data_IF_046023695623
#
_entry.id   IF_046023695623
#
_cell.length_a   1.000
_cell.length_b   1.000
_cell.length_c   1.000
_cell.angle_alpha   90.00
_cell.angle_beta   90.00
_cell.angle_gamma   90.00
#
_symmetry.space_group_name_H-M   'P 1'
#
loop_
_entity.id
_entity.type
_entity.pdbx_description
1 polymer ?
#
# COMPACT_ATOMS: atom_id res chain seq x y z
N UNK A 1 9.54 73.70 -22.31
CA UNK A 1 10.78 72.85 -21.96
C UNK A 1 9.49 71.43 -21.60
N UNK A 2 9.81 70.73 -22.96
CA UNK A 2 9.18 69.36 -23.28
C UNK A 2 10.33 68.31 -22.24
N UNK A 3 10.05 67.92 -20.92
CA UNK A 3 10.37 66.68 -20.61
C UNK A 3 10.09 65.48 -21.17
N UNK A 4 11.38 65.00 -22.35
CA UNK A 4 11.44 63.67 -22.71
C UNK A 4 11.07 62.62 -21.79
N UNK A 5 10.56 61.50 -21.71
CA UNK A 5 10.35 60.27 -21.05
C UNK A 5 11.34 59.20 -21.84
N UNK A 6 12.42 59.15 -21.29
CA UNK A 6 13.85 58.56 -21.64
C UNK A 6 13.64 57.64 -20.87
N UNK A 7 12.94 57.24 -20.33
CA UNK A 7 13.04 55.49 -19.39
C UNK A 7 11.75 54.56 -19.65
N UNK A 8 10.80 54.93 -20.80
CA UNK A 8 9.88 53.53 -21.18
C UNK A 8 10.31 52.76 -21.80
N UNK A 9 11.43 52.35 -22.84
CA UNK A 9 11.55 51.48 -23.97
C UNK A 9 12.45 50.29 -23.03
N UNK A 10 13.09 50.85 -21.79
CA UNK A 10 13.68 49.54 -21.26
C UNK A 10 12.48 48.85 -20.09
N UNK A 11 12.13 49.73 -19.96
CA UNK A 11 11.00 49.03 -18.60
C UNK A 11 10.10 47.84 -19.26
N UNK A 12 9.88 48.35 -21.06
CA UNK A 12 8.56 47.39 -21.24
C UNK A 12 9.38 46.09 -22.08
N UNK A 13 10.74 46.25 -21.99
CA UNK A 13 11.76 44.92 -22.36
C UNK A 13 12.03 44.08 -20.81
N UNK A 14 12.20 45.13 -19.90
CA UNK A 14 12.19 44.30 -18.79
C UNK A 14 11.23 43.23 -18.18
N UNK A 15 9.88 44.18 -18.13
CA UNK A 15 8.62 43.15 -18.02
C UNK A 15 8.54 42.30 -18.80
N UNK A 16 8.59 42.37 -19.90
CA UNK A 16 8.87 41.10 -20.67
C UNK A 16 9.60 40.06 -20.04
N UNK A 17 10.38 40.31 -20.17
CA UNK A 17 11.48 39.45 -19.44
C UNK A 17 10.98 38.70 -18.24
N UNK A 18 10.51 39.54 -17.51
CA UNK A 18 10.46 39.03 -15.85
C UNK A 18 9.20 38.27 -16.46
N UNK A 19 8.24 38.59 -17.12
CA UNK A 19 6.72 37.50 -17.58
C UNK A 19 7.32 36.29 -18.17
N UNK A 20 8.34 36.41 -19.23
CA UNK A 20 8.62 35.01 -19.77
C UNK A 20 9.33 34.59 -18.38
N UNK A 21 10.28 34.89 -17.59
CA UNK A 21 10.83 34.41 -16.66
C UNK A 21 9.39 33.70 -15.33
N UNK A 22 8.87 34.17 -14.85
CA UNK A 22 7.64 33.73 -14.32
C UNK A 22 7.20 32.85 -14.82
N UNK A 23 6.31 32.40 -16.06
CA UNK A 23 5.66 31.60 -16.38
C UNK A 23 6.78 30.75 -16.56
N UNK A 24 8.18 30.40 -17.40
CA UNK A 24 9.21 29.56 -17.32
C UNK A 24 9.03 28.79 -15.93
N UNK A 25 9.24 29.69 -14.87
CA UNK A 25 9.28 28.91 -13.30
C UNK A 25 8.53 28.01 -12.95
N UNK A 26 6.63 28.75 -13.53
CA UNK A 26 5.73 27.57 -13.02
C UNK A 26 5.89 26.56 -14.04
N UNK A 27 6.49 26.79 -15.18
CA UNK A 27 6.23 25.04 -15.98
C UNK A 27 7.72 24.25 -14.86
N UNK A 28 8.61 24.62 -15.05
CA UNK A 28 9.76 24.11 -14.10
C UNK A 28 8.47 23.28 -12.84
N UNK A 29 8.06 24.39 -12.40
CA UNK A 29 7.64 23.93 -10.91
C UNK A 29 6.63 22.46 -10.95
N UNK A 30 5.62 22.99 -11.77
CA UNK A 30 4.67 21.93 -12.53
C UNK A 30 5.48 20.09 -13.05
N UNK A 31 6.64 21.02 -13.81
CA UNK A 31 6.99 19.65 -14.47
C UNK A 31 8.09 18.62 -13.27
N UNK A 32 8.34 19.13 -12.00
CA UNK A 32 8.66 18.68 -11.04
C UNK A 32 7.91 18.35 -10.27
N UNK A 33 7.16 18.99 -9.79
CA UNK A 33 5.89 18.04 -9.36
C UNK A 33 4.70 16.90 -9.66
N UNK A 34 4.87 16.58 -11.08
CA UNK A 34 4.38 15.60 -11.90
C UNK A 34 5.54 14.42 -12.25
N UNK A 35 6.93 15.08 -12.23
CA UNK A 35 8.54 13.91 -12.02
C UNK A 35 7.70 13.07 -10.64
N UNK A 36 7.66 13.98 -9.56
CA UNK A 36 7.97 13.65 -8.43
C UNK A 36 6.62 12.19 -7.86
N UNK A 37 5.50 12.73 -8.34
CA UNK A 37 4.18 12.11 -8.82
C UNK A 37 4.51 10.86 -9.11
N UNK A 38 5.13 10.85 -10.43
CA UNK A 38 4.97 9.55 -10.81
C UNK A 38 5.80 9.05 -10.57
N UNK A 39 7.14 9.40 -9.10
CA UNK A 39 7.91 8.71 -8.87
C UNK A 39 7.55 7.46 -7.79
N UNK A 40 6.62 8.73 -7.37
CA UNK A 40 5.90 7.72 -5.81
C UNK A 40 5.22 6.68 -5.71
N UNK A 41 4.25 6.75 -7.40
CA UNK A 41 3.79 6.09 -7.79
C UNK A 41 4.29 4.71 -7.73
N UNK A 42 5.51 4.82 -8.84
CA UNK A 42 6.11 3.70 -9.28
C UNK A 42 6.69 2.48 -8.09
N UNK A 43 7.18 4.16 -7.10
CA UNK A 43 7.97 3.04 -5.71
C UNK A 43 6.94 2.37 -5.40
N UNK A 44 5.50 3.12 -5.01
CA UNK A 44 4.62 2.25 -4.87
C UNK A 44 3.71 1.02 -5.35
N UNK A 45 4.12 0.84 -6.52
CA UNK A 45 3.74 0.05 -7.50
C UNK A 45 4.61 -1.04 -7.24
N UNK A 46 6.12 -0.70 -7.09
CA UNK A 46 6.77 -1.56 -7.07
C UNK A 46 7.55 -2.49 -5.75
N UNK A 47 6.86 -1.49 -4.45
CA UNK A 47 6.62 -2.03 -3.10
C UNK A 47 5.51 -2.78 -3.37
N UNK A 48 4.41 -2.61 -3.29
CA UNK A 48 3.44 -3.32 -3.65
C UNK A 48 3.41 -4.75 -4.19
N UNK A 49 4.15 -4.60 -5.44
CA UNK A 49 4.61 -5.83 -6.37
C UNK A 49 5.28 -6.96 -5.31
N UNK A 50 6.34 -6.35 -4.46
CA UNK A 50 7.04 -7.44 -3.52
C UNK A 50 6.72 -7.82 -2.55
N UNK A 51 5.57 -7.13 -2.00
CA UNK A 51 4.65 -7.36 -0.85
C UNK A 51 3.68 -8.20 -1.30
N UNK A 52 3.51 -8.56 -2.47
CA UNK A 52 2.31 -9.77 -3.23
C UNK A 52 3.33 -10.62 -3.12
N UNK A 53 4.23 -10.63 -4.05
CA UNK A 53 4.94 -11.80 -3.75
C UNK A 53 5.05 -12.40 -2.73
N UNK A 54 6.02 -11.64 -1.72
CA UNK A 54 6.38 -11.98 0.06
C UNK A 54 5.21 -12.32 0.66
N UNK A 55 4.19 -11.86 0.14
CA UNK A 55 3.25 -12.57 0.87
C UNK A 55 2.05 -14.11 0.07
N UNK A 56 2.60 -14.39 -0.73
CA UNK A 56 2.67 -15.67 -1.66
C UNK A 56 3.59 -16.56 -1.19
N UNK A 57 5.11 -16.00 -0.99
CA UNK A 57 6.01 -16.86 -0.68
C UNK A 57 6.45 -17.48 0.53
N UNK A 58 6.24 -16.27 1.49
CA UNK A 58 6.65 -16.71 2.89
C UNK A 58 5.74 -17.90 3.80
N UNK A 59 6.04 -19.25 3.21
CA UNK A 59 5.49 -20.27 4.16
C UNK A 59 5.78 -19.56 5.63
N UNK A 60 4.93 -19.08 6.41
CA UNK A 60 5.45 -18.84 7.70
C UNK A 60 5.35 -20.17 8.49
N UNK A 61 6.49 -20.44 9.01
CA UNK A 61 6.93 -21.21 9.96
C UNK A 61 6.48 -21.06 11.21
N UNK A 62 5.72 -20.72 11.89
CA UNK A 62 5.08 -20.35 12.74
C UNK A 62 3.85 -21.16 13.35
N UNK A 63 3.83 -21.83 14.19
CA UNK A 63 3.17 -22.30 14.94
C UNK A 63 2.31 -21.19 15.97
N UNK A 64 2.44 -20.32 15.31
CA UNK A 64 1.41 -19.05 16.10
C UNK A 64 -0.35 -19.80 16.17
N UNK A 65 -0.19 -19.89 17.44
CA UNK A 65 -2.04 -20.65 18.07
C UNK A 65 -2.96 -20.17 16.61
N UNK A 66 -3.63 -21.12 16.06
CA UNK A 66 -4.75 -21.39 14.88
C UNK A 66 -6.20 -20.42 15.65
N UNK A 67 -5.76 -19.08 15.54
CA UNK A 67 -6.68 -18.29 15.51
C UNK A 67 -7.24 -17.72 14.83
N UNK A 68 -8.67 -18.01 14.27
CA UNK A 68 -9.42 -17.24 13.11
C UNK A 68 -8.88 -15.64 13.35
N UNK A 69 -8.83 -15.30 12.08
CA UNK A 69 -8.89 -13.62 12.08
C UNK A 69 -10.21 -12.76 12.43
N UNK A 70 -10.34 -12.26 13.43
CA UNK A 70 -12.09 -11.51 12.79
C UNK A 70 -11.29 -10.20 12.32
N UNK A 71 -10.35 -9.65 12.85
CA UNK A 71 -10.53 -8.12 12.22
C UNK A 71 -8.21 -7.72 12.64
N UNK A 72 -8.47 -6.59 12.38
CA UNK A 72 -7.11 -5.72 12.38
C UNK A 72 -7.23 -4.29 13.17
N UNK A 73 -6.60 -4.12 14.69
CA UNK A 73 -6.27 -3.65 15.15
C UNK A 73 -5.62 -2.85 14.28
N UNK A 74 -6.27 -1.31 14.04
CA UNK A 74 -5.58 -0.07 13.26
C UNK A 74 -4.45 0.59 14.20
N UNK A 75 -3.64 -0.32 14.96
CA UNK A 75 -2.99 0.39 16.23
C UNK A 75 -3.16 1.96 16.81
N UNK A 76 -2.75 3.01 16.49
CA UNK A 76 -2.70 4.12 17.40
C UNK A 76 -3.00 5.63 16.48
N UNK A 77 -2.64 5.19 15.14
CA UNK A 77 -3.14 5.82 14.05
C UNK A 77 -4.79 5.91 13.05
N UNK A 78 -5.26 4.64 13.54
CA UNK A 78 -6.32 4.60 12.77
C UNK A 78 -6.63 4.17 11.29
N UNK A 79 -5.35 4.07 10.56
CA UNK A 79 -5.15 3.20 9.69
C UNK A 79 -4.67 1.85 9.38
N UNK A 80 -5.72 1.52 8.28
CA UNK A 80 -5.42 -0.21 7.72
C UNK A 80 -3.92 -0.03 7.08
N UNK A 81 -3.25 -1.13 7.22
CA UNK A 81 -2.09 -2.04 6.52
C UNK A 81 -0.96 -0.87 7.29
N UNK A 82 -0.83 -0.80 8.35
CA UNK A 82 0.21 0.01 8.94
C UNK A 82 1.55 -0.72 9.96
N UNK A 83 2.48 -0.61 10.23
CA UNK A 83 3.05 -1.00 11.03
C UNK A 83 3.29 -1.73 11.98
N UNK A 84 2.16 -0.51 12.80
CA UNK A 84 1.42 -0.34 14.19
C UNK A 84 0.38 -1.16 14.37
N UNK A 85 -0.09 -2.43 13.38
CA UNK A 85 -1.41 -2.87 13.15
C UNK A 85 -1.39 -4.45 13.69
N UNK A 86 -2.12 -4.85 14.31
CA UNK A 86 -2.10 -6.30 15.09
C UNK A 86 -2.91 -6.62 14.32
N UNK A 87 -2.83 -8.12 14.51
CA UNK A 87 -3.80 -9.24 14.33
C UNK A 87 -5.14 -9.24 15.33
N UNK A 88 -6.32 -9.26 15.11
CA UNK A 88 -6.86 -9.62 16.15
C UNK A 88 -7.52 -10.66 15.79
N UNK A 89 -7.33 -11.72 16.68
CA UNK A 89 -7.58 -12.69 16.62
C UNK A 89 -9.18 -13.50 17.55
N UNK A 90 -9.97 -14.04 16.48
CA UNK A 90 -11.44 -14.38 17.64
C UNK A 90 -11.19 -15.74 18.36
N UNK A 91 -11.12 -15.68 19.39
CA UNK A 91 -11.28 -17.10 20.30
C UNK A 91 -12.44 -17.71 19.92
N UNK A 92 -12.96 -18.85 20.40
CA UNK A 92 -14.19 -20.27 19.85
C UNK A 92 -15.15 -19.97 20.14
N UNK A 93 -15.30 -18.65 20.88
CA UNK A 93 -16.91 -18.04 20.63
C UNK A 93 -17.57 -16.74 19.70
N UNK A 94 -16.26 -16.29 19.16
CA UNK A 94 -17.19 -15.57 17.76
C UNK A 94 -17.34 -16.13 16.74
N UNK A 95 -16.41 -17.29 16.33
CA UNK A 95 -16.80 -17.96 15.28
C UNK A 95 -17.90 -19.25 16.00
N UNK A 96 -19.47 -18.66 15.81
CA UNK A 96 -19.92 -19.52 16.17
C UNK A 96 -20.05 -20.57 15.59
N UNK A 97 -19.46 -22.14 15.85
CA UNK A 97 -19.35 -23.22 15.33
C UNK A 97 -20.44 -23.25 14.55
N UNK A 98 -20.29 -23.01 12.97
CA UNK A 98 -21.10 -22.77 12.07
C UNK A 98 -21.43 -24.99 11.79
N UNK A 99 -21.46 -25.22 12.55
CA UNK A 99 -21.87 -27.00 12.82
C UNK A 99 -23.20 -26.52 13.52
N UNK A 100 -23.48 -25.60 14.54
CA UNK A 100 -25.01 -25.45 15.32
C UNK A 100 -25.81 -24.51 14.20
N UNK A 101 -25.25 -23.98 13.07
CA UNK A 101 -26.16 -23.83 12.33
C UNK A 101 -26.23 -24.70 11.13
N UNK A 102 -25.92 -25.53 11.08
CA UNK A 102 -26.07 -26.48 10.39
C UNK A 102 -27.30 -27.03 10.42
N UNK A 103 -27.69 -27.66 11.68
CA UNK A 103 -28.45 -28.31 12.35
C UNK A 103 -29.99 -27.27 12.14
N UNK A 104 -30.44 -27.94 11.22
CA UNK A 104 -32.23 -27.16 11.51
C UNK A 104 -33.12 -28.07 12.10
N UNK A 105 -34.13 -27.41 13.06
CA UNK A 105 -34.98 -27.61 13.80
C UNK A 105 -36.00 -28.69 13.41
N UNK A 106 -36.08 -28.44 11.70
CA UNK A 106 -36.95 -29.15 10.73
C UNK A 106 -36.17 -30.69 9.88
N UNK A 107 -36.02 -31.56 10.26
CA UNK A 107 -35.31 -32.96 9.70
C UNK A 107 -35.20 -32.64 7.90
N UNK A 108 -36.10 -32.10 7.55
CA UNK A 108 -36.26 -32.31 6.02
C UNK A 108 -34.98 -31.27 5.69
N UNK A 109 -34.86 -29.76 6.25
CA UNK A 109 -33.51 -29.04 6.26
C UNK A 109 -32.21 -29.09 6.63
N UNK A 110 -31.97 -30.79 6.94
CA UNK A 110 -30.94 -31.12 7.97
C UNK A 110 -29.73 -30.94 6.81
N UNK A 111 -28.79 -30.18 7.10
CA UNK A 111 -27.51 -30.25 5.91
C UNK A 111 -27.10 -31.25 6.95
N UNK A 112 -26.53 -32.22 5.60
CA UNK A 112 -26.19 -33.63 6.06
C UNK A 112 -25.43 -33.70 7.43
N UNK A 113 -25.62 -34.61 8.40
CA UNK A 113 -25.01 -34.29 9.66
C UNK A 113 -23.39 -34.92 9.83
N UNK A 114 -22.60 -34.87 8.63
CA UNK A 114 -21.55 -35.54 8.35
C UNK A 114 -20.94 -35.25 6.84
N UNK A 115 -19.54 -34.66 7.11
CA UNK A 115 -19.05 -34.10 5.95
C UNK A 115 -17.84 -35.54 5.42
N UNK A 116 -17.62 -35.62 4.16
CA UNK A 116 -16.45 -36.80 3.41
C UNK A 116 -15.73 -35.73 3.16
N UNK A 117 -14.40 -35.55 3.89
CA UNK A 117 -13.48 -35.40 2.89
C UNK A 117 -12.52 -36.07 2.58
N UNK A 118 -12.20 -35.97 1.20
CA UNK A 118 -11.01 -36.86 -0.05
C UNK A 118 -11.99 -37.76 -0.81
N UNK A 119 -10.62 -38.54 -1.16
CA UNK A 119 -11.03 -40.01 -1.88
C UNK A 119 -11.33 -41.16 -1.45
N UNK A 120 -10.82 -40.64 0.34
CA UNK A 120 -10.97 -41.91 0.84
C UNK A 120 -11.95 -42.59 2.09
N UNK A 121 -13.22 -41.76 1.94
CA UNK A 121 -14.38 -42.02 2.55
C UNK A 121 -14.13 -42.09 4.23
N UNK A 122 -13.61 -40.80 4.43
CA UNK A 122 -13.64 -40.65 5.91
C UNK A 122 -14.76 -39.92 5.80
N UNK A 123 -16.06 -40.39 6.67
CA UNK A 123 -17.36 -39.51 7.24
C UNK A 123 -16.91 -39.13 8.88
N UNK A 124 -16.85 -38.10 8.79
CA UNK A 124 -16.80 -37.59 10.32
C UNK A 124 -18.38 -36.67 10.98
N UNK A 125 -18.63 -36.95 12.16
CA UNK A 125 -20.01 -36.08 12.05
C UNK A 125 -19.08 -34.83 12.51
N UNK A 126 -20.25 -33.64 11.82
CA UNK A 126 -19.82 -32.00 12.09
C UNK A 126 -19.35 -31.72 13.77
N UNK A 127 -19.78 -32.28 14.13
CA UNK A 127 -19.41 -31.80 16.05
C UNK A 127 -18.07 -32.75 16.28
N UNK A 128 -17.56 -33.79 15.77
CA UNK A 128 -16.19 -34.16 15.89
C UNK A 128 -14.63 -34.00 14.97
N UNK A 129 -15.37 -32.60 13.72
CA UNK A 129 -14.56 -32.45 13.36
C UNK A 129 -13.47 -31.67 14.26
N UNK A 130 -12.07 -31.64 14.48
CA UNK A 130 -11.14 -31.14 14.85
C UNK A 130 -11.10 -29.33 14.32
N UNK A 131 -11.38 -28.61 15.28
CA UNK A 131 -11.84 -27.16 14.75
C UNK A 131 -10.77 -26.44 14.49
N UNK A 132 -9.50 -27.23 13.81
CA UNK A 132 -8.60 -26.76 13.26
C UNK A 132 -8.95 -25.45 12.33
N UNK A 133 -8.60 -24.33 12.60
CA UNK A 133 -9.52 -23.21 11.98
C UNK A 133 -9.41 -23.27 10.14
N UNK A 134 -10.85 -23.71 9.73
CA UNK A 134 -10.88 -24.13 8.62
C UNK A 134 -10.80 -22.49 7.69
N UNK A 135 -10.20 -21.60 8.20
CA UNK A 135 -9.94 -20.61 7.85
C UNK A 135 -8.35 -20.09 7.94
N UNK A 136 -7.41 -20.74 7.01
CA UNK A 136 -5.80 -20.03 7.24
C UNK A 136 -6.15 -19.27 8.05
N UNK A 137 -4.31 -19.57 8.92
CA UNK A 137 -3.96 -18.42 9.76
C UNK A 137 -3.48 -16.75 8.99
N UNK A 138 -4.51 -16.42 7.99
CA UNK A 138 -4.28 -15.30 7.24
C UNK A 138 -4.09 -13.85 8.23
N UNK A 139 -3.40 -13.66 9.31
CA UNK A 139 -3.76 -12.64 10.11
C UNK A 139 -1.85 -12.10 10.47
N UNK A 140 -0.85 -12.59 9.59
CA UNK A 140 0.09 -11.88 9.22
C UNK A 140 0.53 -10.68 8.44
N UNK A 141 1.09 -9.44 9.02
CA UNK A 141 1.29 -8.35 7.68
C UNK A 141 3.18 -8.26 7.12
N UNK A 142 2.95 -8.80 5.91
CA UNK A 142 4.11 -8.86 5.05
C UNK A 142 4.17 -7.83 5.23
N UNK A 143 5.04 -6.77 4.57
CA UNK A 143 5.56 -5.43 4.05
C UNK A 143 6.91 -5.47 2.89
N UNK A 144 6.84 -5.06 2.36
CA UNK A 144 8.11 -4.37 1.23
C UNK A 144 8.32 -2.88 1.00
N UNK A 145 9.31 -2.35 1.37
CA UNK A 145 9.77 -1.00 0.48
C UNK A 145 10.13 -1.03 -0.85
N UNK A 146 10.03 0.72 -1.09
CA UNK A 146 10.49 0.69 -2.69
C UNK A 146 11.43 2.10 -2.16
N UNK A 147 12.54 2.20 -3.18
CA UNK A 147 13.60 3.32 -2.82
C UNK A 147 13.96 3.33 -3.93
N UNK A 148 13.68 4.86 -4.45
CA UNK A 148 14.14 5.77 -5.57
C UNK A 148 15.40 6.76 -5.15
N UNK A 149 16.49 6.86 -5.18
CA UNK A 149 17.24 7.70 -4.48
C UNK A 149 17.77 9.42 -5.57
N UNK A 150 17.30 9.45 -6.91
CA UNK A 150 17.63 10.19 -7.55
C UNK A 150 15.85 9.82 -8.94
N UNK A 151 15.07 10.40 -8.62
CA UNK A 151 13.65 10.25 -8.98
C UNK A 151 13.89 10.82 -10.55
N UNK A 152 14.55 12.40 -10.35
CA UNK A 152 14.46 12.97 -11.77
C UNK A 152 15.78 12.23 -12.65
N UNK A 153 16.75 11.29 -12.01
CA UNK A 153 17.97 11.16 -12.73
C UNK A 153 17.53 9.99 -13.52
N UNK A 154 16.74 9.19 -12.56
CA UNK A 154 15.77 8.01 -13.24
C UNK A 154 15.48 7.95 -14.53
N UNK A 155 14.56 8.89 -14.49
CA UNK A 155 13.63 9.88 -15.59
C UNK A 155 14.33 10.50 -16.73
N UNK A 156 15.46 10.40 -16.76
CA UNK A 156 16.65 11.65 -17.40
C UNK A 156 16.27 12.70 -17.58
N UNK A 157 15.55 13.30 -16.10
CA UNK A 157 15.07 14.47 -15.92
C UNK A 157 16.56 15.77 -15.59
N UNK A 158 17.25 14.84 -15.98
CA UNK A 158 18.98 16.03 -14.65
C UNK A 158 19.11 17.21 -15.32
N UNK A 159 18.23 17.48 -15.94
CA UNK A 159 17.82 19.07 -16.67
C UNK A 159 17.46 19.71 -15.54
N UNK A 160 16.54 19.22 -15.34
CA UNK A 160 15.33 19.94 -14.36
C UNK A 160 16.04 19.66 -13.14
N UNK A 161 16.70 18.77 -12.52
CA UNK A 161 17.03 18.86 -11.37
C UNK A 161 18.47 19.86 -11.47
N UNK A 162 19.02 20.18 -12.19
CA UNK A 162 19.73 20.62 -12.15
C UNK A 162 19.27 22.43 -12.72
N UNK A 163 18.33 22.99 -13.32
CA UNK A 163 17.50 24.00 -13.30
C UNK A 163 16.85 24.26 -11.55
N UNK A 164 16.18 23.32 -10.99
CA UNK A 164 15.55 23.43 -9.98
C UNK A 164 17.21 23.88 -8.44
N UNK A 165 17.98 23.23 -8.72
CA UNK A 165 18.83 23.42 -7.92
C UNK A 165 19.48 24.71 -8.38
N UNK A 166 19.47 24.94 -9.26
CA UNK A 166 20.37 26.30 -9.48
C UNK A 166 19.37 27.54 -9.08
N UNK A 167 17.72 27.50 -9.22
CA UNK A 167 16.41 28.30 -8.63
C UNK A 167 16.40 28.41 -7.28
N UNK A 168 16.48 27.01 -6.82
CA UNK A 168 16.54 27.28 -5.18
C UNK A 168 18.34 27.61 -4.27
N UNK A 169 19.15 27.52 -5.46
CA UNK A 169 19.99 27.37 -4.93
C UNK A 169 20.33 26.77 -3.41
N UNK A 170 20.37 25.43 -3.68
CA UNK A 170 20.51 24.56 -2.61
C UNK A 170 20.83 22.62 -3.58
N UNK A 171 21.73 22.08 -2.78
CA UNK A 171 22.07 20.89 -3.29
C UNK A 171 20.40 19.71 -3.06
N UNK A 172 20.21 19.73 -4.39
CA UNK A 172 18.88 18.95 -4.07
C UNK A 172 18.90 17.40 -3.96
N UNK A 173 18.95 16.61 -2.72
CA UNK A 173 18.89 15.33 -2.20
C UNK A 173 17.88 15.35 -1.80
N UNK A 174 17.04 14.11 -3.11
CA UNK A 174 15.81 13.69 -3.20
C UNK A 174 15.92 12.44 -3.23
N UNK A 175 14.88 11.72 -2.39
CA UNK A 175 14.21 10.51 -2.25
C UNK A 175 13.46 10.18 -1.94
N UNK A 176 12.74 9.12 -2.49
CA UNK A 176 11.38 8.63 -2.70
C UNK A 176 11.36 7.08 -1.85
N UNK A 177 11.02 7.30 -0.55
CA UNK A 177 10.44 5.89 -0.32
C UNK A 177 9.16 5.57 0.16
N UNK A 178 8.96 4.45 -0.54
CA UNK A 178 7.24 4.21 0.09
C UNK A 178 7.58 2.65 0.56
N UNK A 179 6.59 2.46 1.78
CA UNK A 179 6.39 1.05 2.37
C UNK A 179 4.83 0.54 2.13
N UNK A 180 4.96 -0.60 1.83
CA UNK A 180 3.40 -0.75 1.91
C UNK A 180 3.05 -2.43 2.54
N UNK A 181 1.95 -3.13 3.43
CA UNK A 181 2.06 -3.63 4.37
C UNK A 181 1.05 -4.54 3.40
N UNK A 182 0.87 -5.80 3.73
CA UNK A 182 -0.33 -6.78 3.02
C UNK A 182 -0.76 -8.46 3.79
N UNK A 183 -1.52 -8.52 3.74
CA UNK A 183 -1.82 -9.79 4.78
C UNK A 183 -1.24 -10.89 3.83
N UNK A 184 -0.69 -11.58 5.00
CA UNK A 184 0.20 -13.17 4.27
C UNK A 184 -1.21 -13.96 3.83
N UNK A 185 -0.82 -14.78 3.01
CA UNK A 185 -1.27 -16.12 2.51
C UNK A 185 -0.53 -17.19 2.73
N UNK A 186 -1.46 -17.75 4.03
CA UNK A 186 -0.78 -19.75 4.00
C UNK A 186 -1.49 -20.27 3.16
N UNK A 187 -0.41 -21.30 2.83
CA UNK A 187 -0.96 -22.25 2.27
C UNK A 187 -0.52 -23.64 3.16
N UNK A 188 -1.86 -24.56 3.15
CA UNK A 188 -1.35 -25.79 4.09
C UNK A 188 -1.09 -26.73 2.88
#
# INVERSE_FOLDING_TARGET
>A
MRKERKGQSGQAIAELITGILAIATVFLGMLFVSAMGLGNIENLISARSSADLTACSEESSGNSGAVSLVGWNTGNDGLYFTPDDEQLGGGEGDGVSFVNQLVSESPEYDLSNSVSVGTSNYTSPFCDLDVDPLFVNAGGLVSASATDSDPLGSRGLSDLKGAFQFLVESDLDISLSETVYMPSIYYE
#
